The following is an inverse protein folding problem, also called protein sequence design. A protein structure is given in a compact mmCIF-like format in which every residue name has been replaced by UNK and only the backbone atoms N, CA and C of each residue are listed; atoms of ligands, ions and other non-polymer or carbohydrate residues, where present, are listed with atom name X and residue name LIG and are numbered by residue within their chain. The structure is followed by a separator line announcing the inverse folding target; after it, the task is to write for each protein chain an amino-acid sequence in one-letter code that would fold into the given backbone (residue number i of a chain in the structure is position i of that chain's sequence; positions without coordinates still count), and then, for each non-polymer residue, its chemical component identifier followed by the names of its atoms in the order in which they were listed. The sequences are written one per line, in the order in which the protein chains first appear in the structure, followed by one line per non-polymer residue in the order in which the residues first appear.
data_IF_602705713431
#
_entry.id   IF_602705713431
#
_cell.length_a   1.000
_cell.length_b   1.000
_cell.length_c   1.000
_cell.angle_alpha   90.00
_cell.angle_beta   90.00
_cell.angle_gamma   90.00
#
_symmetry.space_group_name_H-M   'P 1'
#
loop_
_entity.id
_entity.type
_entity.pdbx_description
1 polymer ?
#
# COMPACT_ATOMS: atom_id res chain seq x y z
N UNK A 1 -37.61 -37.30 -24.60
CA UNK A 1 -36.57 -38.43 -24.61
C UNK A 1 -35.31 -37.57 -24.53
N UNK A 2 -34.66 -38.59 -23.54
CA UNK A 2 -33.55 -38.10 -23.25
C UNK A 2 -32.05 -39.04 -23.59
N UNK A 3 -31.43 -38.37 -24.31
CA UNK A 3 -30.32 -39.52 -24.75
C UNK A 3 -28.71 -39.17 -24.54
N UNK A 4 -27.69 -40.14 -24.20
CA UNK A 4 -26.52 -39.72 -24.06
C UNK A 4 -25.40 -40.81 -24.69
N UNK A 5 -24.12 -39.99 -24.73
CA UNK A 5 -23.22 -41.29 -25.29
C UNK A 5 -22.63 -42.14 -24.08
N UNK A 6 -22.98 -43.65 -24.18
CA UNK A 6 -22.33 -44.42 -23.31
C UNK A 6 -20.84 -44.44 -23.50
N UNK A 7 -19.89 -44.35 -22.65
CA UNK A 7 -18.20 -43.91 -22.57
C UNK A 7 -17.86 -45.66 -22.25
N UNK A 8 -18.68 -46.86 -21.93
CA UNK A 8 -18.39 -48.43 -22.47
C UNK A 8 -18.27 -48.67 -23.53
N UNK A 9 -19.17 -48.41 -24.41
CA UNK A 9 -19.82 -49.13 -25.62
C UNK A 9 -20.07 -48.21 -26.77
N UNK A 10 -19.38 -46.76 -26.18
CA UNK A 10 -19.40 -45.51 -27.69
C UNK A 10 -20.66 -45.05 -28.27
N UNK A 11 -22.03 -46.34 -27.53
CA UNK A 11 -23.33 -46.18 -28.25
C UNK A 11 -23.58 -45.20 -27.43
N UNK A 12 -25.21 -45.15 -28.42
CA UNK A 12 -26.01 -44.00 -27.99
C UNK A 12 -27.26 -44.45 -27.03
N UNK A 13 -27.27 -43.80 -25.70
CA UNK A 13 -28.85 -44.65 -24.82
C UNK A 13 -29.25 -43.24 -24.36
N UNK A 14 -30.66 -43.79 -25.11
CA UNK A 14 -31.85 -42.99 -25.24
C UNK A 14 -32.94 -43.16 -24.36
N UNK A 15 -33.80 -42.71 -23.40
CA UNK A 15 -34.83 -43.35 -22.73
C UNK A 15 -35.67 -41.67 -22.64
N UNK A 16 -36.99 -42.44 -21.97
CA UNK A 16 -37.87 -41.36 -22.18
C UNK A 16 -38.04 -40.88 -20.24
N UNK A 17 -37.14 -41.00 -19.21
CA UNK A 17 -36.71 -40.93 -18.30
C UNK A 17 -35.13 -41.01 -18.23
N UNK A 18 -34.02 -40.18 -17.72
CA UNK A 18 -33.14 -40.31 -17.84
C UNK A 18 -32.07 -41.31 -17.63
N UNK A 19 -31.80 -42.08 -18.08
CA UNK A 19 -31.06 -43.19 -18.14
C UNK A 19 -30.26 -43.15 -17.18
N UNK A 20 -29.83 -44.41 -16.43
CA UNK A 20 -28.73 -44.50 -15.23
C UNK A 20 -27.45 -44.09 -15.90
N UNK A 21 -27.23 -44.93 -16.96
CA UNK A 21 -25.79 -44.42 -18.09
C UNK A 21 -25.77 -43.17 -18.22
N UNK A 22 -26.30 -42.45 -17.82
CA UNK A 22 -26.40 -40.65 -18.42
C UNK A 22 -26.26 -39.82 -17.19
N UNK A 23 -26.50 -40.51 -15.98
CA UNK A 23 -26.50 -39.51 -14.66
C UNK A 23 -24.94 -38.99 -14.55
N UNK A 24 -24.81 -37.85 -14.36
CA UNK A 24 -23.43 -37.01 -14.09
C UNK A 24 -22.79 -36.81 -15.96
N UNK A 25 -23.04 -37.41 -16.99
CA UNK A 25 -22.93 -36.96 -18.07
C UNK A 25 -23.57 -35.93 -18.91
N UNK A 26 -22.79 -35.55 -19.74
CA UNK A 26 -23.56 -34.65 -20.57
C UNK A 26 -24.75 -35.11 -21.68
N UNK A 27 -25.56 -35.05 -21.46
CA UNK A 27 -27.38 -35.52 -21.96
C UNK A 27 -28.04 -34.60 -23.01
N UNK A 28 -28.43 -35.33 -24.10
CA UNK A 28 -29.85 -34.27 -24.74
C UNK A 28 -30.98 -34.32 -25.06
N UNK A 29 -31.91 -33.65 -24.53
CA UNK A 29 -33.14 -34.13 -24.20
C UNK A 29 -34.27 -33.58 -25.66
N UNK A 30 -34.46 -34.24 -26.85
CA UNK A 30 -34.86 -34.25 -27.68
C UNK A 30 -36.59 -34.48 -27.63
N UNK A 31 -37.21 -33.69 -28.47
CA UNK A 31 -38.99 -33.76 -28.43
C UNK A 31 -39.42 -34.81 -29.35
N UNK A 32 -40.59 -35.11 -29.45
CA UNK A 32 -41.59 -36.35 -30.06
C UNK A 32 -41.02 -36.69 -31.13
N UNK A 33 -40.72 -35.71 -32.24
CA UNK A 33 -40.18 -35.18 -32.91
C UNK A 33 -38.84 -35.73 -34.08
N UNK A 34 -38.00 -36.26 -32.57
CA UNK A 34 -36.63 -36.05 -32.48
C UNK A 34 -35.65 -34.91 -32.27
N UNK A 35 -36.15 -33.81 -32.17
CA UNK A 35 -35.60 -32.57 -32.86
C UNK A 35 -34.81 -32.35 -30.99
N UNK A 36 -33.39 -31.25 -31.38
CA UNK A 36 -33.17 -31.40 -30.09
C UNK A 36 -33.39 -30.09 -29.52
N UNK A 37 -34.13 -30.45 -27.99
CA UNK A 37 -34.72 -29.49 -27.25
C UNK A 37 -33.75 -28.54 -26.36
N UNK A 38 -32.49 -29.19 -25.78
CA UNK A 38 -31.94 -29.13 -25.47
C UNK A 38 -31.25 -29.82 -24.84
N UNK A 39 -29.33 -29.32 -24.89
CA UNK A 39 -28.33 -29.83 -24.36
C UNK A 39 -27.79 -29.90 -22.69
N UNK A 40 -27.45 -30.76 -22.37
CA UNK A 40 -27.20 -31.04 -20.70
C UNK A 40 -25.55 -30.88 -20.81
N UNK A 41 -24.54 -30.43 -20.55
CA UNK A 41 -23.31 -30.71 -19.93
C UNK A 41 -23.02 -31.24 -19.39
N UNK A 42 -21.95 -32.29 -19.23
CA UNK A 42 -21.70 -33.08 -18.07
C UNK A 42 -20.80 -31.94 -16.62
N UNK A 43 -21.51 -32.25 -15.32
CA UNK A 43 -20.94 -31.99 -14.43
C UNK A 43 -19.71 -31.19 -13.90
N UNK A 44 -19.22 -30.17 -14.22
CA UNK A 44 -17.30 -29.59 -14.08
C UNK A 44 -17.02 -30.37 -13.02
N UNK A 45 -15.65 -31.09 -13.40
CA UNK A 45 -15.02 -32.08 -12.68
C UNK A 45 -14.75 -31.22 -11.17
N UNK A 46 -14.15 -31.68 -10.08
CA UNK A 46 -13.73 -30.98 -8.52
C UNK A 46 -12.43 -29.73 -9.11
N UNK A 47 -11.44 -30.09 -10.00
CA UNK A 47 -10.12 -29.47 -10.64
C UNK A 47 -11.03 -28.39 -11.62
N UNK A 48 -11.79 -28.52 -12.76
CA UNK A 48 -12.23 -27.32 -13.18
C UNK A 48 -13.53 -26.73 -12.41
N UNK A 49 -13.72 -26.94 -11.38
CA UNK A 49 -14.69 -26.03 -10.50
C UNK A 49 -13.37 -25.01 -9.78
N UNK A 50 -12.54 -25.92 -9.79
CA UNK A 50 -11.46 -25.68 -8.54
C UNK A 50 -10.47 -24.39 -9.36
N UNK A 51 -10.37 -24.48 -10.67
CA UNK A 51 -10.13 -23.52 -12.00
C UNK A 51 -10.54 -22.30 -11.91
N UNK A 52 -12.27 -22.22 -12.42
CA UNK A 52 -13.15 -21.71 -12.48
C UNK A 52 -13.30 -20.56 -11.03
N UNK A 53 -13.41 -21.07 -10.19
CA UNK A 53 -13.19 -20.50 -8.92
C UNK A 53 -12.01 -19.32 -8.69
N UNK A 54 -10.94 -20.30 -8.83
CA UNK A 54 -9.72 -19.60 -8.78
C UNK A 54 -9.57 -18.44 -9.79
N UNK A 55 -10.29 -18.62 -10.94
CA UNK A 55 -10.23 -16.92 -11.95
C UNK A 55 -10.69 -16.40 -11.50
N UNK A 56 -12.35 -16.74 -11.17
CA UNK A 56 -13.25 -15.79 -10.77
C UNK A 56 -12.77 -15.20 -9.12
N UNK A 57 -12.10 -15.50 -8.72
CA UNK A 57 -11.39 -14.90 -7.35
C UNK A 57 -10.13 -13.89 -7.89
N UNK A 58 -9.92 -14.24 -8.73
CA UNK A 58 -8.28 -13.22 -9.33
C UNK A 58 -9.41 -12.05 -10.21
N UNK A 59 -10.39 -12.25 -11.04
CA UNK A 59 -11.05 -11.17 -11.68
C UNK A 59 -11.46 -10.80 -10.38
N UNK A 60 -12.21 -10.70 -9.04
CA UNK A 60 -12.68 -10.24 -8.37
C UNK A 60 -11.51 -9.56 -7.88
N UNK A 61 -10.49 -9.71 -7.50
CA UNK A 61 -9.25 -8.88 -6.83
C UNK A 61 -9.22 -7.57 -7.94
N UNK A 62 -9.09 -8.05 -8.72
CA UNK A 62 -8.76 -7.17 -10.40
C UNK A 62 -9.77 -5.74 -10.11
N UNK A 63 -11.03 -6.57 -10.09
CA UNK A 63 -12.37 -5.56 -10.29
C UNK A 63 -12.19 -4.30 -9.09
N UNK A 64 -12.03 -5.20 -7.35
CA UNK A 64 -11.81 -4.44 -5.84
C UNK A 64 -10.97 -3.63 -6.26
N UNK A 65 -9.58 -3.83 -6.73
CA UNK A 65 -8.46 -3.19 -6.66
C UNK A 65 -8.49 -1.43 -7.77
N UNK A 66 -9.61 -1.95 -8.93
CA UNK A 66 -10.08 -0.98 -9.71
C UNK A 66 -10.78 -0.53 -9.42
N UNK A 67 -11.85 -0.38 -8.59
CA UNK A 67 -12.66 0.40 -7.52
C UNK A 67 -11.95 0.85 -6.23
N UNK A 68 -11.36 0.66 -5.72
CA UNK A 68 -10.66 1.32 -4.79
C UNK A 68 -9.31 2.62 -5.21
N UNK A 69 -9.04 2.22 -6.38
CA UNK A 69 -8.33 3.28 -7.17
C UNK A 69 -9.53 4.36 -7.70
N UNK A 70 -10.51 3.89 -7.97
CA UNK A 70 -11.05 5.35 -8.46
C UNK A 70 -11.62 6.03 -7.48
N UNK A 71 -12.22 4.86 -6.35
CA UNK A 71 -12.49 6.20 -5.01
C UNK A 71 -11.76 6.63 -4.39
N UNK A 72 -10.10 5.70 -4.44
CA UNK A 72 -9.06 7.22 -4.22
C UNK A 72 -9.04 8.56 -5.39
N UNK A 73 -9.22 7.98 -6.14
CA UNK A 73 -8.94 9.29 -7.55
C UNK A 73 -9.98 10.30 -6.97
N UNK A 74 -11.09 9.59 -6.85
CA UNK A 74 -12.19 10.36 -6.93
C UNK A 74 -11.96 11.35 -5.00
N UNK A 75 -11.96 11.01 -4.41
CA UNK A 75 -11.27 11.69 -3.10
C UNK A 75 -9.87 12.82 -2.89
N UNK A 76 -9.45 12.03 -3.95
CA UNK A 76 -7.67 13.03 -4.09
C UNK A 76 -8.62 14.63 -5.04
N UNK A 77 -9.39 14.10 -5.70
CA UNK A 77 -9.71 15.65 -6.73
C UNK A 77 -10.55 16.40 -5.68
N UNK A 78 -11.42 15.86 -5.44
CA UNK A 78 -12.73 16.29 -3.90
C UNK A 78 -11.40 16.88 -2.99
N UNK A 79 -10.28 16.70 -2.37
CA UNK A 79 -9.97 16.99 -1.50
C UNK A 79 -8.69 17.95 -2.20
N UNK A 80 -8.61 18.16 -3.61
CA UNK A 80 -7.64 19.27 -4.30
C UNK A 80 -8.24 19.93 -5.20
N UNK A 81 -8.97 21.51 -4.88
CA UNK A 81 -9.35 22.04 -6.19
C UNK A 81 -8.38 22.11 -7.36
N UNK A 82 -6.85 22.31 -6.93
CA UNK A 82 -5.77 22.99 -7.73
C UNK A 82 -4.64 22.36 -6.89
N UNK A 83 -3.62 21.83 -7.94
CA UNK A 83 -2.37 22.20 -7.48
C UNK A 83 -1.72 22.69 -6.47
N UNK A 84 -1.97 23.84 -6.44
CA UNK A 84 -1.33 24.94 -5.00
C UNK A 84 -1.76 24.94 -4.03
N UNK A 85 -3.00 24.11 -4.07
CA UNK A 85 -3.64 23.52 -2.90
C UNK A 85 -2.71 22.18 -2.68
N UNK A 86 -2.26 21.55 -2.88
CA UNK A 86 -1.82 20.40 -2.76
C UNK A 86 -0.46 21.03 -1.92
N UNK A 87 -0.07 21.57 -2.68
CA UNK A 87 1.87 22.37 -1.99
C UNK A 87 1.22 23.09 -1.11
N UNK A 88 -0.01 23.69 -0.64
CA UNK A 88 -0.32 24.31 0.64
C UNK A 88 -0.68 23.61 1.94
N UNK A 89 -1.24 22.50 1.45
CA UNK A 89 -1.81 21.64 2.59
C UNK A 89 -0.11 20.87 3.04
N UNK A 90 0.40 20.77 2.06
CA UNK A 90 2.27 19.91 2.20
C UNK A 90 2.55 21.03 3.30
N UNK A 91 2.77 22.35 3.30
CA UNK A 91 3.16 23.10 3.96
C UNK A 91 2.89 23.21 5.08
N UNK A 92 1.21 23.52 5.42
CA UNK A 92 0.49 23.35 6.87
C UNK A 92 1.21 21.94 7.29
N UNK A 93 1.37 20.58 6.89
CA UNK A 93 1.44 19.09 7.47
C UNK A 93 2.92 19.02 8.12
N UNK A 94 3.33 20.04 7.46
CA UNK A 94 5.16 20.27 7.37
C UNK A 94 5.64 21.01 8.61
N UNK A 95 4.51 22.05 8.84
CA UNK A 95 4.98 23.54 9.36
C UNK A 95 5.21 23.32 11.15
N UNK A 96 4.71 21.93 11.70
CA UNK A 96 5.00 21.43 13.04
C UNK A 96 6.04 20.84 12.98
N UNK A 97 6.40 19.94 12.51
CA UNK A 97 7.67 18.59 12.01
C UNK A 97 8.88 19.88 11.94
N UNK A 98 8.94 20.60 11.02
CA UNK A 98 9.75 22.50 10.45
C UNK A 98 10.15 22.72 11.83
N UNK A 99 9.10 23.32 12.71
CA UNK A 99 9.44 24.66 13.41
C UNK A 99 10.16 23.67 14.68
N UNK A 100 9.94 21.91 15.43
CA UNK A 100 10.62 21.45 16.36
C UNK A 100 11.73 20.55 15.40
N UNK A 101 11.97 20.20 14.66
CA UNK A 101 13.23 20.87 13.49
C UNK A 101 14.15 21.79 13.63
N UNK A 102 13.67 22.79 13.62
CA UNK A 102 14.57 23.98 13.93
C UNK A 102 14.98 24.06 15.60
N UNK A 103 13.89 24.63 16.33
CA UNK A 103 14.22 24.38 17.60
C UNK A 103 15.19 23.61 18.25
N UNK A 104 14.97 22.02 17.82
CA UNK A 104 16.20 21.41 18.00
C UNK A 104 17.31 21.32 17.60
N UNK A 105 17.76 21.62 16.63
CA UNK A 105 18.51 22.13 15.59
C UNK A 105 19.35 23.24 16.67
N UNK A 106 18.75 24.28 16.89
CA UNK A 106 19.43 25.76 18.11
C UNK A 106 19.94 25.13 19.02
N UNK A 107 19.07 24.16 20.09
CA UNK A 107 19.16 23.67 21.14
C UNK A 107 20.85 22.44 21.23
N UNK A 108 20.91 21.60 20.04
CA UNK A 108 21.71 21.17 19.48
C UNK A 108 22.85 22.02 19.76
N UNK A 109 23.11 23.98 18.76
CA UNK A 109 24.48 24.37 18.92
C UNK A 109 24.27 24.54 19.82
N UNK A 110 23.81 25.27 21.08
CA UNK A 110 23.98 25.36 22.28
C UNK A 110 24.63 24.43 23.29
N UNK A 111 24.08 22.78 22.97
CA UNK A 111 24.68 21.89 24.05
C UNK A 111 25.89 21.49 22.96
N UNK A 112 26.60 21.91 21.85
CA UNK A 112 27.79 21.72 21.33
C UNK A 112 28.61 22.58 21.64
N UNK A 113 28.41 23.89 21.84
CA UNK A 113 28.96 24.72 22.59
C UNK A 113 29.39 24.82 23.60
N UNK A 114 28.25 24.49 24.73
CA UNK A 114 28.56 23.66 26.48
C UNK A 114 29.49 22.74 26.57
N UNK A 115 29.65 22.11 25.46
CA UNK A 115 30.48 20.40 25.47
C UNK A 115 31.85 20.83 25.09
N UNK A 116 31.89 21.67 24.02
CA UNK A 116 33.12 22.76 23.68
C UNK A 116 33.73 22.98 25.16
N UNK A 117 32.91 24.20 25.97
CA UNK A 117 33.58 24.63 26.80
C UNK A 117 33.77 23.79 28.00
N UNK A 118 33.01 22.47 28.15
CA UNK A 118 33.79 21.94 29.44
C UNK A 118 34.56 21.12 28.66
N UNK A 119 34.87 20.68 27.70
CA UNK A 119 36.09 19.88 27.37
C UNK A 119 37.75 20.53 27.38
N UNK A 120 37.40 22.22 26.82
CA UNK A 120 38.46 23.01 27.35
C UNK A 120 38.62 22.71 28.91
N UNK A 121 37.98 22.69 29.08
CA UNK A 121 37.93 22.80 31.19
C UNK A 121 38.70 21.40 31.23
N UNK A 122 38.11 20.15 31.20
CA UNK A 122 38.94 18.94 31.44
C UNK A 122 40.18 18.98 30.78
N UNK A 123 40.82 19.52 29.50
CA UNK A 123 41.85 19.80 29.42
C UNK A 123 42.57 20.00 30.07
N UNK A 124 42.70 21.08 31.25
CA UNK A 124 43.42 21.74 32.17
C UNK A 124 43.80 20.67 33.03
N UNK A 125 42.92 19.14 33.33
CA UNK A 125 43.00 18.03 34.01
C UNK A 125 43.57 16.85 33.67
N UNK A 126 43.85 16.88 33.07
CA UNK A 126 44.64 15.90 31.76
C UNK A 126 45.82 15.39 32.55
N UNK A 127 46.24 16.07 33.39
CA UNK A 127 47.59 15.96 34.39
C UNK A 127 47.45 15.04 35.60
N UNK A 128 46.15 15.69 36.24
CA UNK A 128 45.69 15.49 37.49
C UNK A 128 43.90 14.91 37.74
N UNK A 129 43.62 14.66 38.72
CA UNK A 129 42.00 13.80 38.87
C UNK A 129 41.58 15.03 38.26
N UNK A 130 40.44 14.54 37.36
CA UNK A 130 39.29 15.65 37.19
C UNK A 130 38.01 15.48 38.21
N UNK A 131 37.54 16.80 38.66
CA UNK A 131 36.32 16.83 39.46
C UNK A 131 35.20 16.07 38.72
N UNK A 132 34.83 15.54 40.06
CA UNK A 132 33.49 14.74 39.46
C UNK A 132 32.76 15.38 38.69
N UNK A 133 32.22 16.20 39.27
CA UNK A 133 31.28 17.31 38.74
C UNK A 133 31.41 17.40 37.48
N UNK A 134 32.63 18.22 36.92
CA UNK A 134 33.06 18.32 35.55
C UNK A 134 32.82 16.63 34.59
N UNK A 135 32.99 15.60 35.00
CA UNK A 135 32.67 14.56 34.43
C UNK A 135 31.15 14.45 34.40
N UNK A 136 30.71 14.42 35.40
CA UNK A 136 28.97 14.13 35.05
C UNK A 136 28.45 15.41 34.07
N UNK A 137 28.90 16.36 34.37
CA UNK A 137 28.10 17.53 33.18
C UNK A 137 28.71 17.09 32.18
N UNK A 138 29.78 16.85 31.59
CA UNK A 138 30.74 16.57 30.61
C UNK A 138 29.36 15.04 29.96
N UNK A 139 29.45 14.36 31.24
CA UNK A 139 28.28 12.82 30.20
C UNK A 139 26.90 13.30 30.46
N UNK A 140 26.47 14.43 31.08
CA UNK A 140 25.31 14.63 30.94
C UNK A 140 24.58 15.42 29.50
N UNK A 141 25.52 16.26 29.50
CA UNK A 141 25.62 17.36 28.38
C UNK A 141 26.08 16.25 26.72
N UNK A 142 26.65 15.51 27.07
CA UNK A 142 26.44 14.26 25.77
C UNK A 142 25.63 13.51 25.54
N UNK A 143 24.82 13.01 26.67
CA UNK A 143 23.47 12.64 26.60
C UNK A 143 22.29 13.82 26.26
N UNK A 144 22.45 14.43 26.30
CA UNK A 144 21.20 16.11 26.10
C UNK A 144 21.60 15.33 24.05
N UNK A 145 22.87 15.92 23.77
CA UNK A 145 23.41 16.13 22.42
C UNK A 145 22.34 14.74 21.47
N UNK A 146 22.84 13.47 21.97
CA UNK A 146 22.30 12.59 21.73
C UNK A 146 21.15 12.37 21.59
N UNK A 147 20.09 12.91 22.84
CA UNK A 147 19.05 12.92 22.14
C UNK A 147 18.35 13.62 21.46
N UNK A 148 18.99 15.09 20.87
CA UNK A 148 18.78 15.92 20.06
C UNK A 148 18.86 15.11 18.49
N UNK A 149 19.77 14.93 18.62
CA UNK A 149 20.13 13.78 17.34
C UNK A 149 19.08 13.20 17.00
N UNK A 150 18.81 12.28 17.52
CA UNK A 150 17.48 11.26 17.74
C UNK A 150 16.27 12.35 17.34
N UNK A 151 15.85 13.23 17.80
CA UNK A 151 15.02 14.17 17.69
C UNK A 151 14.86 14.63 16.04
N UNK A 152 16.06 15.08 15.75
CA UNK A 152 16.26 15.56 14.63
C UNK A 152 16.56 14.44 13.64
N UNK A 153 16.71 13.64 14.05
CA UNK A 153 16.95 12.47 12.92
C UNK A 153 15.48 11.64 12.69
N UNK A 154 14.26 11.98 13.75
CA UNK A 154 13.07 11.78 13.58
C UNK A 154 12.17 12.29 12.77
N UNK A 155 12.02 13.70 13.31
CA UNK A 155 11.41 15.01 12.38
C UNK A 155 12.01 15.16 10.91
N UNK A 156 13.07 14.37 10.49
CA UNK A 156 13.54 14.62 9.05
C UNK A 156 12.66 13.16 8.54
N UNK A 157 12.72 12.39 9.37
CA UNK A 157 11.59 11.04 8.48
C UNK A 157 10.56 11.52 8.16
N UNK A 158 9.97 11.92 9.14
CA UNK A 158 8.68 12.52 9.28
C UNK A 158 8.40 13.57 8.22
N UNK A 159 9.24 14.75 7.86
CA UNK A 159 9.03 15.31 6.54
C UNK A 159 9.28 14.63 5.51
N UNK A 160 10.31 13.46 5.71
CA UNK A 160 10.29 13.03 3.96
C UNK A 160 9.26 12.14 3.94
N UNK A 161 8.17 11.23 4.56
CA UNK A 161 7.32 10.88 4.81
C UNK A 161 6.29 11.20 3.96
N UNK A 162 5.86 12.74 4.80
CA UNK A 162 4.78 13.89 4.31
C UNK A 162 4.84 14.53 3.30
N UNK A 163 6.42 14.41 2.79
CA UNK A 163 7.32 14.77 1.07
C UNK A 163 6.43 14.09 -0.02
N UNK A 164 6.77 12.52 0.34
CA UNK A 164 6.96 11.56 -0.46
C UNK A 164 5.30 11.09 -0.88
N UNK A 165 4.43 10.98 -0.06
CA UNK A 165 2.93 11.36 0.14
C UNK A 165 2.25 12.32 -0.93
N UNK A 166 2.79 13.74 -0.68
CA UNK A 166 2.01 15.04 -0.85
C UNK A 166 3.04 14.63 -2.92
N UNK A 167 3.97 14.47 -3.16
CA UNK A 167 4.78 14.04 -4.48
C UNK A 167 3.79 13.16 -5.38
N UNK A 168 3.24 12.11 -4.40
CA UNK A 168 2.70 10.89 -5.12
C UNK A 168 1.35 11.31 -5.22
N UNK A 169 0.93 12.47 -4.48
CA UNK A 169 -0.64 12.93 -4.76
C UNK A 169 -0.59 14.12 -5.55
N UNK A 170 0.56 14.90 -5.77
CA UNK A 170 1.06 15.75 -7.16
C UNK A 170 0.71 14.98 -8.41
N UNK A 171 2.01 13.47 -8.76
CA UNK A 171 1.62 12.80 -9.48
C UNK A 171 0.23 12.83 -9.94
N UNK A 172 -0.30 11.78 -9.28
CA UNK A 172 -1.80 11.33 -9.74
C UNK A 172 -3.03 12.31 -10.12
N UNK A 173 -2.96 13.25 -9.27
CA UNK A 173 -3.77 14.79 -9.17
C UNK A 173 -3.34 15.07 -11.06
N UNK A 174 -1.87 15.22 -11.50
CA UNK A 174 -1.37 15.54 -12.57
C UNK A 174 -2.05 14.33 -13.50
N UNK A 175 -1.79 12.80 -13.47
CA UNK A 175 -2.23 12.19 -14.26
C UNK A 175 -3.71 12.19 -15.10
N UNK A 176 -4.64 12.64 -13.78
CA UNK A 176 -6.54 12.20 -13.74
C UNK A 176 -6.54 14.02 -14.38
N UNK A 177 -6.07 15.02 -13.94
CA UNK A 177 -6.62 16.43 -14.65
C UNK A 177 -5.85 16.83 -16.32
N UNK A 178 -4.77 15.85 -16.71
CA UNK A 178 -4.31 16.11 -17.57
C UNK A 178 -3.17 17.57 -17.66
N UNK A 179 -3.40 17.80 -16.57
CA UNK A 179 -1.98 18.90 -16.38
C UNK A 179 -0.77 18.21 -16.90
N UNK A 180 0.02 19.53 -17.20
CA UNK A 180 1.00 18.94 -17.35
C UNK A 180 2.19 19.40 -16.26
N UNK A 181 2.78 19.31 -15.21
CA UNK A 181 3.85 20.29 -14.50
C UNK A 181 4.26 21.15 -15.17
N UNK A 182 3.28 21.93 -14.53
CA UNK A 182 3.76 23.57 -14.79
C UNK A 182 5.26 24.14 -14.08
N UNK A 183 6.53 23.44 -14.79
CA UNK A 183 7.60 23.55 -13.90
C UNK A 183 7.73 25.06 -13.85
N UNK A 184 8.00 25.65 -12.76
CA UNK A 184 8.45 26.57 -12.95
C UNK A 184 9.97 27.28 -13.04
N UNK A 185 10.28 28.62 -14.03
CA UNK A 185 11.36 28.43 -14.66
C UNK A 185 11.86 29.99 -13.98
#
# INVERSE_FOLDING_TARGET
MYCCQDSASGRSVCGDTLPAQCRGRAYRVLDRAGNLVREVAAPLTPEQKAAAAAAAAEQKRIEDAQREQWRKDQALLTTYQTLADIDYLQKKAEGEARRALQEARDEMVELQHKQRKLANEAEFYKRRSMPVDLANQLRANGHEIQLQQELIALRNKELVATSNKYEADRKRYLELTGGRPTGTR
#
